data_IF_347796275569
#
_entry.id   IF_347796275569
#
_cell.length_a   1.000
_cell.length_b   1.000
_cell.length_c   1.000
_cell.angle_alpha   90.00
_cell.angle_beta   90.00
_cell.angle_gamma   90.00
#
_symmetry.space_group_name_H-M   'P 1'
#
loop_
_entity.id
_entity.type
_entity.pdbx_description
1 polymer ?
#
# COMPACT_ATOMS: atom_id res chain seq x y z
N UNK A 1 -3.13 -34.11 -18.38
CA UNK A 1 -2.24 -33.19 -17.77
C UNK A 1 -3.21 -32.28 -16.39
N UNK A 2 -2.99 -32.27 -15.60
CA UNK A 2 -3.29 -31.36 -14.16
C UNK A 2 -3.01 -30.25 -14.50
N UNK A 3 -3.50 -29.21 -15.07
CA UNK A 3 -3.47 -27.60 -14.78
C UNK A 3 -2.94 -27.42 -13.34
N UNK A 4 -1.39 -26.73 -12.68
CA UNK A 4 -1.16 -26.59 -12.28
C UNK A 4 -1.50 -25.05 -11.88
N UNK A 5 -2.26 -24.69 -11.10
CA UNK A 5 -2.59 -23.35 -10.44
C UNK A 5 -1.98 -22.85 -9.56
N UNK A 6 -1.01 -22.02 -10.53
CA UNK A 6 -0.24 -20.85 -9.46
C UNK A 6 -0.31 -19.95 -8.76
N UNK A 7 -0.88 -19.75 -7.82
CA UNK A 7 -1.61 -18.45 -6.95
C UNK A 7 -0.51 -17.79 -6.55
N UNK A 8 -0.88 -16.49 -6.86
CA UNK A 8 0.55 -15.58 -6.41
C UNK A 8 -0.20 -14.62 -5.41
N UNK A 9 0.05 -14.88 -3.62
CA UNK A 9 -0.64 -13.99 -3.00
C UNK A 9 -0.02 -12.73 -2.85
N UNK A 10 0.40 -12.13 -3.58
CA UNK A 10 0.84 -10.40 -3.48
C UNK A 10 -0.10 -9.91 -2.31
N UNK A 11 0.18 -9.86 -1.07
CA UNK A 11 -0.41 -9.34 0.37
C UNK A 11 0.89 -8.58 0.53
N UNK A 12 0.82 -7.37 -0.22
CA UNK A 12 1.91 -6.46 0.35
C UNK A 12 1.26 -5.32 1.40
N UNK A 13 1.88 -5.62 2.48
CA UNK A 13 1.57 -4.13 3.29
C UNK A 13 2.08 -2.94 3.11
N UNK A 14 1.37 -1.53 2.92
CA UNK A 14 1.96 -0.27 2.92
C UNK A 14 1.83 0.47 3.59
N UNK A 15 2.43 1.48 3.99
CA UNK A 15 2.07 2.56 4.91
C UNK A 15 1.89 3.86 4.23
N UNK A 16 1.39 4.66 4.69
CA UNK A 16 0.82 5.74 3.90
C UNK A 16 1.52 6.90 4.62
N UNK A 17 2.88 7.32 3.49
CA UNK A 17 3.13 9.11 4.39
C UNK A 17 2.13 9.96 4.03
N UNK A 18 1.85 10.86 5.00
CA UNK A 18 1.39 12.46 4.80
C UNK A 18 1.40 13.33 5.29
N UNK A 19 1.05 14.48 4.61
CA UNK A 19 1.59 15.91 5.40
C UNK A 19 -0.16 16.65 5.65
N UNK A 20 -0.54 16.67 6.83
CA UNK A 20 -1.34 17.13 7.29
C UNK A 20 -1.21 18.63 7.33
N UNK A 21 -2.34 19.45 6.98
CA UNK A 21 -2.43 20.69 7.27
C UNK A 21 -3.53 21.41 8.05
N UNK A 22 -2.68 22.25 9.33
CA UNK A 22 -4.06 21.87 10.18
C UNK A 22 -4.84 23.51 10.18
N UNK A 23 -3.99 23.87 8.98
CA UNK A 23 -5.40 24.94 9.07
C UNK A 23 -6.56 24.85 8.09
N UNK A 24 -6.45 24.36 7.79
CA UNK A 24 -7.49 23.14 6.33
C UNK A 24 -8.24 22.38 6.68
N UNK A 25 -8.05 21.57 8.05
CA UNK A 25 -7.92 20.18 8.54
C UNK A 25 -8.27 18.64 7.40
N UNK A 26 -7.30 19.43 6.16
CA UNK A 26 -6.91 18.57 4.93
C UNK A 26 -5.58 17.64 5.17
N UNK A 27 -5.61 16.40 4.52
CA UNK A 27 -4.10 15.96 4.41
C UNK A 27 -3.58 15.16 3.07
N UNK A 28 -2.32 15.36 2.47
CA UNK A 28 -2.05 15.06 1.21
C UNK A 28 -0.99 13.88 1.40
N UNK A 29 -1.59 13.00 0.66
CA UNK A 29 -0.35 11.85 0.54
C UNK A 29 0.87 12.16 -0.14
N UNK A 30 1.89 11.80 0.07
CA UNK A 30 3.66 12.40 -0.09
C UNK A 30 4.19 11.13 -0.58
N UNK A 31 3.95 9.95 0.12
CA UNK A 31 4.27 8.60 -0.46
C UNK A 31 3.93 7.28 -0.07
N UNK A 32 4.13 6.48 -0.52
CA UNK A 32 3.67 5.00 0.10
C UNK A 32 5.17 3.94 -0.25
N UNK A 33 5.45 3.72 1.66
CA UNK A 33 6.14 2.67 2.00
C UNK A 33 5.50 1.03 1.51
N UNK A 34 6.23 0.59 0.89
CA UNK A 34 5.82 -0.80 0.52
C UNK A 34 6.51 -1.99 1.23
N UNK A 35 6.10 -2.85 1.87
CA UNK A 35 6.99 -4.17 2.32
C UNK A 35 6.09 -5.42 1.71
N UNK A 36 6.84 -6.28 1.13
CA UNK A 36 6.75 -7.99 1.63
C UNK A 36 5.69 -8.24 2.88
N UNK A 37 4.49 -8.52 2.94
CA UNK A 37 4.19 -9.22 4.01
C UNK A 37 4.60 -10.50 4.96
#
# INVERSE_FOLDING_TARGET
TTEERHFIHNHLRFTVKFHKDMSADTARIVGFEVKPA
#
